data_IF_835782437754
#
_entry.id   IF_835782437754
#
_cell.length_a   1.000
_cell.length_b   1.000
_cell.length_c   1.000
_cell.angle_alpha   90.00
_cell.angle_beta   90.00
_cell.angle_gamma   90.00
#
_symmetry.space_group_name_H-M   'P 1'
#
loop_
_entity.id
_entity.type
_entity.pdbx_description
1 polymer ?
#
# COMPACT_ATOMS: atom_id res chain seq x y z
N UNK A 1 11.65 -5.57 -2.52
CA UNK A 1 10.45 -4.58 -1.95
C UNK A 1 10.53 -4.55 -0.55
N UNK A 2 9.23 -3.26 0.14
CA UNK A 2 8.85 -3.51 1.11
C UNK A 2 9.49 -2.22 1.41
N UNK A 3 8.97 -0.71 1.09
CA UNK A 3 8.82 0.61 1.15
C UNK A 3 7.47 1.27 0.54
N UNK A 4 6.51 0.22 -0.06
CA UNK A 4 5.48 1.07 -0.09
C UNK A 4 4.59 1.57 0.28
N UNK A 5 4.95 1.92 1.95
CA UNK A 5 4.12 2.97 2.87
C UNK A 5 5.21 4.13 2.77
N UNK A 6 6.61 3.88 2.78
CA UNK A 6 7.00 5.00 2.82
C UNK A 6 6.99 6.08 1.76
N UNK A 7 6.91 5.06 0.48
CA UNK A 7 6.58 5.71 -1.07
C UNK A 7 5.18 6.72 -0.76
N UNK A 8 4.15 5.96 -0.30
CA UNK A 8 2.83 6.32 -0.20
C UNK A 8 2.70 7.82 0.69
N UNK A 9 3.57 7.91 1.75
CA UNK A 9 3.36 8.82 2.76
C UNK A 9 4.51 10.08 1.97
N UNK A 10 5.40 9.95 1.36
CA UNK A 10 6.12 10.77 0.42
C UNK A 10 5.47 11.51 -0.55
N UNK A 11 3.91 10.49 -1.12
CA UNK A 11 3.19 11.37 -1.47
C UNK A 11 1.71 11.66 -0.74
N UNK A 12 2.30 12.18 0.13
CA UNK A 12 1.09 12.26 1.28
C UNK A 12 0.44 13.73 0.89
N UNK A 13 1.03 14.83 -0.06
CA UNK A 13 0.37 15.96 -0.55
C UNK A 13 -0.45 15.69 -1.84
N UNK A 14 0.18 14.83 -3.23
CA UNK A 14 -0.48 14.50 -4.03
C UNK A 14 -1.85 13.13 -3.65
N UNK A 15 -1.64 12.87 -2.91
CA UNK A 15 -3.36 11.95 -2.29
C UNK A 15 -3.87 12.80 -1.74
N UNK A 16 -3.55 13.89 -1.41
CA UNK A 16 -4.37 14.46 -0.20
C UNK A 16 -5.11 15.67 -1.05
N UNK A 17 -4.44 16.50 -2.65
CA UNK A 17 -4.45 17.31 -3.03
C UNK A 17 -5.22 17.02 -4.33
N UNK A 18 -4.57 16.14 -5.22
CA UNK A 18 -4.86 15.53 -6.49
C UNK A 18 -5.87 14.82 -6.36
N UNK A 19 -5.88 13.57 -5.42
CA UNK A 19 -6.78 11.93 -5.22
C UNK A 19 -6.47 11.80 -6.87
N UNK A 20 -5.08 10.59 -7.20
CA UNK A 20 -5.07 9.72 -8.15
C UNK A 20 -5.65 8.64 -8.19
N UNK A 21 -5.75 7.78 -8.65
CA UNK A 21 -6.45 6.48 -8.25
C UNK A 21 -4.93 5.49 -8.28
N UNK A 22 -4.86 4.90 -7.56
CA UNK A 22 -3.03 4.29 -6.88
C UNK A 22 -3.61 2.90 -7.39
N UNK A 23 -2.31 2.33 -7.89
CA UNK A 23 -2.15 0.71 -8.00
C UNK A 23 -0.96 0.60 -7.30
N UNK A 24 -1.06 -0.55 -6.37
CA UNK A 24 0.42 -1.04 -5.33
C UNK A 24 0.22 -2.81 -5.21
N UNK A 25 1.25 -2.69 -5.40
CA UNK A 25 1.64 -4.66 -5.42
C UNK A 25 2.70 -4.76 -3.65
N UNK A 26 2.22 -5.16 -3.13
CA UNK A 26 2.74 -5.37 -2.13
C UNK A 26 2.99 -7.32 -1.47
N UNK A 27 4.24 -7.37 -1.40
CA UNK A 27 4.82 -9.02 -0.76
C UNK A 27 4.14 -9.47 0.19
N UNK A 28 3.63 -10.61 -0.15
CA UNK A 28 2.44 -11.21 1.39
C UNK A 28 3.66 -12.67 2.08
N UNK A 29 4.88 -12.82 1.37
CA UNK A 29 5.73 -13.70 1.74
C UNK A 29 6.73 -12.78 3.00
N UNK A 30 6.27 -12.53 3.84
CA UNK A 30 7.19 -11.47 5.09
C UNK A 30 7.92 -12.31 5.85
N UNK A 31 8.28 -13.79 5.62
CA UNK A 31 9.04 -14.84 6.36
C UNK A 31 10.52 -14.12 5.78
N UNK A 32 11.28 -13.87 4.76
CA UNK A 32 12.30 -13.58 4.63
C UNK A 32 12.70 -11.92 5.13
N UNK A 33 11.39 -11.00 4.73
CA UNK A 33 11.20 -9.43 5.25
C UNK A 33 10.99 -8.94 6.54
N UNK A 34 10.05 -10.69 7.17
CA UNK A 34 10.19 -9.92 8.86
C UNK A 34 11.75 -9.98 9.43
N UNK A 35 12.79 -10.40 8.85
CA UNK A 35 14.17 -10.43 9.50
C UNK A 35 15.01 -9.21 8.87
N UNK A 36 14.91 -8.77 7.73
CA UNK A 36 15.30 -7.90 7.02
C UNK A 36 14.96 -6.12 7.30
N UNK A 37 13.58 -6.13 7.33
CA UNK A 37 12.20 -5.51 7.33
C UNK A 37 11.09 -5.29 8.26
N UNK A 38 11.02 -5.55 9.37
CA UNK A 38 9.83 -5.76 10.14
C UNK A 38 8.64 -4.96 10.11
N UNK A 39 7.75 -5.44 10.16
CA UNK A 39 6.19 -5.01 9.74
C UNK A 39 6.08 -3.83 8.18
N UNK A 40 6.87 -4.99 7.14
CA UNK A 40 6.56 -4.43 5.69
C UNK A 40 5.10 -5.67 5.42
N UNK A 41 4.25 -5.25 6.79
CA UNK A 41 2.93 -6.37 5.77
C UNK A 41 1.55 -4.83 5.75
N UNK A 42 0.33 -5.64 4.64
CA UNK A 42 -0.37 -5.18 3.79
C UNK A 42 -1.00 -4.07 4.83
N UNK A 43 -1.40 -4.19 5.89
CA UNK A 43 -2.41 -3.52 7.38
C UNK A 43 -2.09 -2.00 6.95
N UNK A 44 -0.52 -1.81 7.58
CA UNK A 44 -0.38 -0.69 7.67
C UNK A 44 -0.51 0.53 6.07
N UNK A 45 0.02 -0.31 4.83
CA UNK A 45 -0.73 0.29 3.49
C UNK A 45 -2.52 0.45 3.66
N UNK A 46 -3.22 -0.50 4.13
CA UNK A 46 -4.78 -0.15 4.09
C UNK A 46 -5.38 0.90 5.05
N UNK A 47 -4.34 0.80 6.31
CA UNK A 47 -4.84 1.54 7.11
C UNK A 47 -5.13 3.43 6.73
N UNK A 48 -3.27 3.20 5.86
CA UNK A 48 -3.06 4.32 5.58
C UNK A 48 -3.68 5.15 4.83
N UNK A 49 -3.95 4.05 3.50
CA UNK A 49 -4.86 4.42 2.29
C UNK A 49 -6.23 4.82 2.64
N UNK A 50 -7.02 4.40 3.61
CA UNK A 50 -8.13 4.09 4.20
C UNK A 50 -8.18 5.81 4.91
N UNK A 51 -7.20 6.23 5.57
CA UNK A 51 -6.71 7.62 6.35
C UNK A 51 -6.84 8.50 5.43
N UNK A 52 -6.07 8.19 4.25
CA UNK A 52 -5.95 9.30 3.46
C UNK A 52 -7.50 9.23 2.62
N UNK A 53 -8.57 8.48 3.20
CA UNK A 53 -9.79 8.76 2.04
C UNK A 53 -10.04 8.12 0.62
N UNK A 54 -9.31 7.04 0.98
CA UNK A 54 -9.73 5.78 -0.42
C UNK A 54 -10.29 5.06 -0.13
N UNK A 55 -10.88 4.24 -0.90
CA UNK A 55 -11.56 2.52 -0.79
C UNK A 55 -10.22 1.59 -1.19
N UNK A 56 -10.25 0.78 -1.53
CA UNK A 56 -9.33 -0.32 -1.38
C UNK A 56 -9.35 -1.55 -2.27
N UNK A 57 -9.62 -2.05 -3.27
CA UNK A 57 -10.01 -3.21 -3.99
C UNK A 57 -8.76 -4.20 -4.01
N UNK A 58 -8.85 -5.60 -3.55
CA UNK A 58 -7.93 -6.52 -4.05
C UNK A 58 -8.33 -7.25 -5.78
N UNK A 59 -7.00 -6.92 -6.35
CA UNK A 59 -7.17 -7.10 -7.46
C UNK A 59 -6.82 -8.91 -7.78
N UNK A 60 -5.78 -9.29 -7.35
CA UNK A 60 -5.13 -10.56 -7.36
C UNK A 60 -3.62 -10.89 -6.28
N UNK A 61 -3.97 -11.74 -6.44
CA UNK A 61 -2.60 -12.39 -5.64
C UNK A 61 -1.77 -13.33 -6.43
N UNK A 62 -0.68 -12.75 -6.48
CA UNK A 62 0.63 -13.58 -7.28
C UNK A 62 1.86 -14.24 -5.99
N UNK A 63 3.23 -13.45 -6.07
CA UNK A 63 4.44 -13.39 -5.16
C UNK A 63 4.19 -12.07 -4.70
N UNK A 64 2.90 -11.53 -4.70
CA UNK A 64 2.32 -9.97 -4.57
C UNK A 64 0.71 -10.03 -4.58
N UNK A 65 0.62 -9.49 -3.30
CA UNK A 65 -1.17 -9.12 -3.16
C UNK A 65 -0.69 -7.77 -4.35
N UNK A 66 -1.77 -7.40 -4.84
CA UNK A 66 -2.34 -5.99 -6.27
C UNK A 66 -3.57 -5.56 -5.79
N UNK A 67 -3.70 -4.47 -5.04
CA UNK A 67 -4.44 -3.06 -4.57
C UNK A 67 -4.33 -2.16 -5.73
N UNK A 68 -5.70 -1.76 -5.74
CA UNK A 68 -6.40 -1.05 -6.63
C UNK A 68 -6.84 0.36 -5.50
N UNK A 69 -6.39 1.20 -5.04
CA UNK A 69 -7.02 2.65 -4.54
C UNK A 69 -7.68 3.46 -5.42
N UNK A 70 -8.57 3.58 -4.85
CA UNK A 70 -9.71 4.94 -5.46
C UNK A 70 -10.19 6.13 -4.77
N UNK A 71 -10.04 7.46 -4.79
CA UNK A 71 -10.73 8.19 -3.94
C UNK A 71 -12.09 8.64 -3.54
N UNK A 72 -12.61 8.41 -2.25
CA UNK A 72 -13.69 8.46 -1.83
C UNK A 72 -14.24 9.90 -1.89
#
# INVERSE_FOLDING_TARGET
>A
EGAELQVLRGMRYMLAEDRPVVWVSVHTDTRWMDEVYPNQDLGPVLRYMDCAGYDAEHLHTDHEAHWLFTPR
#
